data_IF_672310734785
#
_entry.id   IF_672310734785
#
_cell.length_a   1.000
_cell.length_b   1.000
_cell.length_c   1.000
_cell.angle_alpha   90.00
_cell.angle_beta   90.00
_cell.angle_gamma   90.00
#
_symmetry.space_group_name_H-M   'P 1'
#
loop_
_entity.id
_entity.type
_entity.pdbx_description
1 polymer ?
#
# COMPACT_ATOMS: atom_id res chain seq x y z
N UNK A 1 -16.99 -4.25 9.34
CA UNK A 1 -15.77 -3.79 9.74
C UNK A 1 -14.82 -3.05 8.24
N UNK A 2 -13.90 -2.86 8.77
CA UNK A 2 -12.77 -2.07 7.85
C UNK A 2 -12.02 -2.88 7.44
N UNK A 3 -11.97 -4.21 7.76
CA UNK A 3 -11.22 -5.54 7.47
C UNK A 3 -10.74 -5.92 6.28
N UNK A 4 -9.32 -5.63 5.91
CA UNK A 4 -8.49 -5.77 5.03
C UNK A 4 -6.99 -5.31 5.14
N UNK A 5 -6.14 -5.78 4.77
CA UNK A 5 -4.34 -5.89 4.87
C UNK A 5 -3.95 -5.64 3.64
N UNK A 6 -5.20 -5.07 2.58
CA UNK A 6 -4.33 -4.97 1.66
C UNK A 6 -3.82 -3.28 1.42
N UNK A 7 -2.73 -3.02 0.48
CA UNK A 7 -2.30 -1.60 -0.18
C UNK A 7 -3.58 -1.05 -0.46
N UNK A 8 -4.72 -1.14 -1.29
CA UNK A 8 -6.39 -1.19 -1.28
C UNK A 8 -6.84 -0.57 0.13
N UNK A 9 -6.93 -1.67 0.84
CA UNK A 9 -7.94 -0.89 2.40
C UNK A 9 -7.22 -0.21 2.92
N UNK A 10 -5.70 -0.29 2.69
CA UNK A 10 -4.77 0.89 3.54
C UNK A 10 -4.87 2.43 3.09
N UNK A 11 -4.96 2.54 1.97
CA UNK A 11 -5.44 3.56 0.94
C UNK A 11 -6.42 4.15 1.20
N UNK A 12 -7.82 3.13 1.31
CA UNK A 12 -9.25 3.92 1.80
C UNK A 12 -9.50 3.59 3.84
N UNK A 13 -8.50 3.56 4.37
CA UNK A 13 -8.51 4.00 5.84
C UNK A 13 -8.06 5.59 5.77
N UNK A 14 -7.16 5.69 4.95
CA UNK A 14 -6.23 7.12 4.89
C UNK A 14 -7.29 7.97 4.52
N UNK A 15 -7.25 7.85 2.98
CA UNK A 15 -9.34 8.45 2.22
C UNK A 15 -9.11 8.02 1.28
N UNK A 16 -10.60 8.02 1.20
CA UNK A 16 -11.41 7.07 -0.05
C UNK A 16 -11.15 7.52 -1.46
N UNK A 17 -10.30 8.58 -1.82
CA UNK A 17 -9.94 9.22 -3.22
C UNK A 17 -8.72 9.73 -3.01
N UNK A 18 -7.45 8.68 -2.41
CA UNK A 18 -6.50 8.24 -2.41
C UNK A 18 -6.06 7.22 -3.73
N UNK A 19 -6.80 6.46 -3.59
CA UNK A 19 -6.73 5.25 -4.34
C UNK A 19 -6.76 5.76 -5.61
N UNK A 20 -7.60 6.58 -6.18
CA UNK A 20 -7.63 7.27 -8.06
C UNK A 20 -6.41 8.06 -8.32
N UNK A 21 -5.64 8.51 -6.85
CA UNK A 21 -4.51 9.31 -7.46
C UNK A 21 -3.43 8.07 -7.44
N UNK A 22 -2.99 6.82 -6.74
CA UNK A 22 -2.42 6.15 -6.37
C UNK A 22 -1.67 5.54 -8.16
N UNK A 23 0.03 5.97 -8.33
CA UNK A 23 0.45 5.39 -9.35
C UNK A 23 0.91 3.62 -8.92
N UNK A 24 1.27 3.89 -7.78
CA UNK A 24 2.31 2.48 -7.18
C UNK A 24 2.44 3.11 -5.58
N UNK A 25 3.16 1.60 -5.01
CA UNK A 25 3.55 2.10 -3.86
C UNK A 25 5.10 1.42 -3.72
N UNK A 26 6.08 2.18 -2.62
CA UNK A 26 6.91 1.41 -1.99
C UNK A 26 6.71 0.28 -0.84
N UNK A 27 7.13 -0.77 -0.47
CA UNK A 27 7.36 -1.45 0.76
C UNK A 27 8.36 -1.89 1.27
N UNK A 28 8.56 -1.53 2.13
CA UNK A 28 9.77 -2.40 3.34
C UNK A 28 9.23 -2.59 4.65
N UNK A 29 9.50 -3.97 4.59
CA UNK A 29 8.93 -4.82 5.89
C UNK A 29 8.58 -6.30 5.14
N UNK A 30 8.20 -7.21 5.94
CA UNK A 30 8.30 -8.68 5.73
C UNK A 30 7.57 -8.77 4.84
N UNK A 31 6.10 -8.12 4.56
CA UNK A 31 5.74 -8.27 2.89
C UNK A 31 6.52 -8.40 1.61
N UNK A 32 7.29 -7.74 1.51
CA UNK A 32 7.91 -7.44 0.33
C UNK A 32 9.69 -8.24 0.51
N UNK A 33 9.63 -8.89 -0.75
CA UNK A 33 10.92 -9.81 -0.88
C UNK A 33 12.06 -9.17 -1.08
N UNK A 34 11.94 -7.71 -1.66
CA UNK A 34 13.15 -7.46 -1.62
C UNK A 34 12.76 -5.64 -1.32
N UNK A 35 13.82 -4.77 -0.80
CA UNK A 35 13.96 -3.66 0.01
C UNK A 35 14.33 -2.35 -0.87
N UNK A 36 13.48 -1.60 -1.09
CA UNK A 36 11.83 -1.56 -1.53
C UNK A 36 11.70 -2.33 -3.11
N UNK A 37 10.05 -2.94 -2.41
CA UNK A 37 9.69 -3.53 -3.70
C UNK A 37 8.58 -2.42 -3.90
N UNK A 38 8.08 -2.61 -5.34
CA UNK A 38 7.49 -1.99 -6.05
C UNK A 38 6.40 -2.21 -6.17
N UNK A 39 5.14 -2.15 -5.32
CA UNK A 39 3.73 -3.17 -5.31
C UNK A 39 2.60 -2.16 -5.63
N UNK A 40 1.69 -3.18 -5.94
CA UNK A 40 0.36 -2.46 -6.47
C UNK A 40 -0.73 -2.76 -5.78
N UNK A 41 -2.15 -2.50 -5.73
CA UNK A 41 -3.19 -2.45 -4.93
C UNK A 41 -3.53 -3.54 -4.13
N UNK A 42 -3.29 -4.90 -4.87
CA UNK A 42 -3.78 -6.55 -4.04
C UNK A 42 -2.25 -6.77 -3.43
N UNK A 43 -1.22 -5.83 -2.84
CA UNK A 43 0.03 -6.26 -2.38
C UNK A 43 -0.91 -6.64 -0.32
N UNK A 44 -0.44 -7.29 -0.35
CA UNK A 44 -0.95 -7.95 1.17
C UNK A 44 -0.04 -6.73 2.44
N UNK A 45 -0.22 -6.60 2.96
CA UNK A 45 0.55 -5.58 3.78
C UNK A 45 0.86 -6.61 5.27
N UNK A 46 2.00 -6.66 5.85
CA UNK A 46 2.07 -7.22 7.50
C UNK A 46 2.20 -6.50 8.13
N UNK A 47 2.09 -6.95 9.15
CA UNK A 47 2.50 -6.04 10.74
C UNK A 47 3.93 -4.86 10.84
N UNK A 48 3.66 -3.97 11.25
CA UNK A 48 4.90 -2.87 11.13
C UNK A 48 5.68 -2.43 9.37
N UNK A 49 4.96 -2.83 8.28
CA UNK A 49 5.60 -2.76 7.15
C UNK A 49 5.55 -1.00 7.09
N UNK A 50 6.33 -0.50 6.32
CA UNK A 50 6.73 0.79 6.03
C UNK A 50 6.57 1.00 4.60
N UNK A 51 5.39 1.86 4.14
CA UNK A 51 4.68 2.25 3.05
C UNK A 51 4.83 3.53 2.41
N UNK A 52 5.08 3.92 1.44
CA UNK A 52 5.25 4.71 0.91
C UNK A 52 4.59 4.71 -0.78
N UNK A 53 3.86 6.11 -0.56
CA UNK A 53 2.36 6.25 -1.60
C UNK A 53 3.22 6.97 -2.67
N UNK A 54 2.90 6.59 -3.75
CA UNK A 54 3.16 7.50 -5.32
C UNK A 54 2.19 7.63 -5.75
N UNK A 55 2.08 8.87 -6.16
CA UNK A 55 0.95 9.65 -6.66
C UNK A 55 1.17 9.82 -8.52
N UNK A 56 0.35 9.71 -8.92
CA UNK A 56 0.30 9.81 -10.56
C UNK A 56 0.36 11.50 -10.55
N UNK A 57 1.11 11.80 -11.60
CA UNK A 57 1.00 13.63 -12.01
C UNK A 57 -0.06 14.27 -12.29
#
# INVERSE_FOLDING_TARGET
>A
DRGGCTVEDFCNHIHRNLLKELKYVLVWGTSARHYPQHCGISHALNDEDVVQIVKKK
#
